data_IF_205657880685
#
_entry.id   IF_205657880685
#
_cell.length_a   1.000
_cell.length_b   1.000
_cell.length_c   1.000
_cell.angle_alpha   90.00
_cell.angle_beta   90.00
_cell.angle_gamma   90.00
#
_symmetry.space_group_name_H-M   'P 1'
#
loop_
_entity.id
_entity.type
_entity.pdbx_description
1 polymer ?
#
# COMPACT_ATOMS: atom_id res chain seq x y z
N UNK A 1 -5.95 -13.17 -4.19
CA UNK A 1 -4.66 -12.74 -3.73
C UNK A 1 -3.87 -13.42 -3.27
N UNK A 2 -2.76 -13.57 -3.04
CA UNK A 2 -2.09 -14.36 -2.51
C UNK A 2 -1.15 -13.13 -1.39
N UNK A 3 -1.34 -12.75 -0.08
CA UNK A 3 -0.83 -11.79 0.21
C UNK A 3 0.61 -11.69 0.55
N UNK A 4 1.54 -12.89 0.51
CA UNK A 4 2.64 -12.94 1.05
C UNK A 4 3.44 -12.42 -0.40
N UNK A 5 2.79 -12.95 -1.68
CA UNK A 5 3.34 -12.30 -3.14
C UNK A 5 3.28 -10.97 -3.31
N UNK A 6 2.23 -10.16 -2.72
CA UNK A 6 1.87 -8.72 -2.27
C UNK A 6 2.70 -8.19 -1.85
N UNK A 7 3.02 -8.59 -0.38
CA UNK A 7 3.96 -8.24 0.59
C UNK A 7 5.11 -7.96 0.14
N UNK A 8 5.75 -8.96 -0.46
CA UNK A 8 7.15 -9.55 -1.33
C UNK A 8 7.46 -8.15 -2.18
N UNK A 9 6.08 -8.29 -3.32
CA UNK A 9 6.75 -7.29 -4.10
C UNK A 9 6.49 -5.97 -3.68
N UNK A 10 6.05 -5.60 -2.42
CA UNK A 10 5.62 -3.84 -1.87
C UNK A 10 6.82 -3.77 -1.05
N UNK A 11 7.72 -4.81 -0.78
CA UNK A 11 8.81 -4.67 0.05
C UNK A 11 10.32 -4.38 -1.47
N UNK A 12 10.28 -5.10 -2.11
CA UNK A 12 10.83 -4.54 -3.89
C UNK A 12 11.14 -3.06 -3.91
N UNK A 13 9.83 -2.87 -3.70
CA UNK A 13 9.20 -0.91 -4.06
C UNK A 13 9.64 -0.27 -3.21
N UNK A 14 9.78 -0.48 -2.03
CA UNK A 14 10.41 0.17 -0.57
C UNK A 14 12.01 0.00 -0.43
N UNK A 15 12.96 -1.10 -1.57
CA UNK A 15 13.91 -1.06 -1.23
C UNK A 15 14.38 -2.48 0.14
N UNK A 16 13.46 -3.49 0.56
CA UNK A 16 12.88 -3.91 1.39
C UNK A 16 12.93 -3.18 2.90
N UNK A 17 12.91 -1.70 3.10
CA UNK A 17 12.38 -1.11 4.05
C UNK A 17 11.06 -1.76 4.47
N UNK A 18 11.46 -2.22 5.82
CA UNK A 18 9.89 -2.31 6.14
C UNK A 18 9.04 -1.35 7.22
N UNK A 19 10.25 -0.84 7.53
CA UNK A 19 10.16 0.79 8.40
C UNK A 19 8.86 1.46 7.40
N UNK A 20 9.61 1.80 6.47
CA UNK A 20 9.60 2.76 5.16
C UNK A 20 7.89 1.92 4.82
N UNK A 21 7.82 1.07 4.23
CA UNK A 21 6.38 -0.01 3.87
C UNK A 21 5.60 -0.08 5.03
N UNK A 22 5.47 0.03 6.47
CA UNK A 22 4.88 0.10 7.71
C UNK A 22 4.02 1.60 7.70
N UNK A 23 5.18 2.38 7.46
CA UNK A 23 4.46 3.83 7.18
C UNK A 23 3.76 4.28 6.18
N UNK A 24 4.49 4.17 4.99
CA UNK A 24 3.65 4.51 3.80
C UNK A 24 2.21 3.36 3.63
N UNK A 25 2.33 2.56 4.01
CA UNK A 25 0.47 1.48 4.28
C UNK A 25 -0.21 2.12 5.04
N UNK A 26 0.58 2.79 6.35
CA UNK A 26 -0.44 3.13 7.17
C UNK A 26 -0.83 4.91 6.79
N UNK A 27 0.07 5.46 6.34
CA UNK A 27 -0.63 6.73 5.85
C UNK A 27 -1.69 7.06 5.09
N UNK A 28 -1.39 5.32 3.48
CA UNK A 28 -2.34 5.49 2.32
C UNK A 28 -3.85 5.06 3.22
N UNK A 29 -3.45 4.28 4.05
CA UNK A 29 -4.87 3.37 4.65
C UNK A 29 -5.52 4.52 5.21
N UNK A 30 -4.88 5.67 5.85
CA UNK A 30 -5.47 6.92 6.11
C UNK A 30 -6.48 7.30 6.04
N UNK A 31 -6.00 7.80 4.22
CA UNK A 31 -6.12 8.82 3.12
C UNK A 31 -7.30 8.40 2.63
N UNK A 32 -7.52 6.60 2.34
CA UNK A 32 -8.04 6.12 2.13
C UNK A 32 -9.61 5.68 3.19
N UNK A 33 -9.22 5.91 4.49
CA UNK A 33 -10.16 5.82 5.27
C UNK A 33 -11.08 7.41 5.08
N UNK A 34 -10.30 8.32 4.64
CA UNK A 34 -10.75 9.42 5.02
C UNK A 34 -11.36 9.84 3.23
N UNK A 35 -11.97 8.69 2.78
CA UNK A 35 -12.34 9.38 1.50
C UNK A 35 -11.88 9.41 0.40
N UNK A 36 -10.21 9.11 0.08
CA UNK A 36 -9.77 9.04 -0.85
C UNK A 36 -10.07 8.30 -1.99
N UNK A 37 -10.23 8.13 -3.39
CA UNK A 37 -10.22 7.08 -4.18
C UNK A 37 -9.10 6.26 -4.44
N UNK A 38 -9.38 4.92 -4.16
CA UNK A 38 -8.02 3.78 -4.75
C UNK A 38 -7.54 3.53 -6.01
N UNK A 39 -6.34 3.75 -6.50
CA UNK A 39 -5.75 3.63 -7.43
C UNK A 39 -6.17 2.38 -8.34
N UNK A 40 -6.21 1.12 -7.50
CA UNK A 40 -6.79 -0.17 -7.76
C UNK A 40 -7.98 -0.46 -7.77
N UNK A 41 -8.53 -1.12 -8.85
CA UNK A 41 -10.08 -1.59 -8.88
C UNK A 41 -10.18 -2.51 -8.18
N UNK A 42 -10.81 -2.46 -6.93
CA UNK A 42 -10.77 -3.10 -5.72
C UNK A 42 -12.20 -2.08 -5.22
N UNK A 43 -12.96 -3.46 -4.56
CA UNK A 43 -14.36 -2.58 -3.67
C UNK A 43 -13.41 -2.62 -2.45
N UNK A 44 -13.52 -1.14 -1.81
CA UNK A 44 -13.38 -0.76 -0.67
C UNK A 44 -14.12 -1.16 0.39
N UNK A 45 -15.63 -1.74 0.23
CA UNK A 45 -16.56 -1.98 1.13
C UNK A 45 -16.21 -3.58 1.43
N UNK A 46 -15.04 -4.34 0.80
CA UNK A 46 -14.79 -5.75 0.79
C UNK A 46 -13.57 -5.82 1.63
N UNK A 47 -12.50 -4.99 1.12
CA UNK A 47 -11.08 -4.85 2.09
C UNK A 47 -10.64 -4.18 2.64
N UNK A 48 -9.75 -4.08 3.72
CA UNK A 48 -9.12 -3.43 4.45
C UNK A 48 -8.49 -2.14 4.01
N UNK A 49 -8.53 -1.13 4.12
CA UNK A 49 -7.84 0.01 3.66
C UNK A 49 -6.24 -0.35 3.46
N UNK A 50 -5.60 -1.12 4.68
CA UNK A 50 -4.37 -1.43 5.05
C UNK A 50 -3.99 -2.26 3.29
N UNK A 51 -4.89 -3.56 3.33
CA UNK A 51 -4.77 -4.49 2.19
C UNK A 51 -4.99 -3.97 0.96
N UNK A 52 -5.30 -3.04 0.59
CA UNK A 52 -5.86 -1.83 -0.68
C UNK A 52 -4.01 -0.95 -0.39
N UNK A 53 -3.92 0.08 0.65
CA UNK A 53 -2.91 0.70 0.13
C UNK A 53 -1.65 -0.49 -0.01
N UNK A 54 -1.18 -1.62 0.65
CA UNK A 54 -0.16 -2.52 0.19
C UNK A 54 -0.57 -2.81 -1.23
N UNK A 55 -1.46 -3.50 -2.15
CA UNK A 55 -1.68 -3.41 -3.05
C UNK A 55 -1.24 -2.34 -3.86
N UNK A 56 -1.57 -1.26 -3.57
CA UNK A 56 -1.09 -0.04 -4.42
C UNK A 56 0.38 0.27 -4.53
N UNK A 57 0.92 0.00 -3.42
CA UNK A 57 2.63 -0.06 -3.30
C UNK A 57 3.14 -0.81 -4.22
N UNK A 58 2.37 -2.03 -3.90
CA UNK A 58 3.13 -3.30 -4.75
C UNK A 58 2.85 -3.24 -6.43
N UNK A 59 1.81 -2.87 -6.76
CA UNK A 59 1.74 -2.08 -8.25
C UNK A 59 2.65 -1.24 -8.56
N UNK A 60 3.02 0.01 -7.72
CA UNK A 60 3.91 0.90 -7.79
C UNK A 60 3.13 2.13 -8.12
N UNK A 61 2.05 2.35 -7.84
CA UNK A 61 0.88 3.23 -7.85
C UNK A 61 0.99 4.54 -6.82
N UNK A 62 2.14 3.79 -6.13
CA UNK A 62 2.42 4.99 -4.95
C UNK A 62 3.99 5.08 -4.44
N UNK A 63 4.33 5.89 -5.18
CA UNK A 63 6.15 6.05 -4.99
C UNK A 63 6.38 6.65 -3.43
N UNK A 64 7.17 6.03 -2.43
CA UNK A 64 7.59 5.87 -1.74
C UNK A 64 8.84 6.21 -1.27
N UNK A 65 9.10 7.51 -1.42
CA UNK A 65 10.40 8.09 -1.58
C UNK A 65 10.65 8.55 0.11
N UNK A 66 11.75 8.06 0.90
CA UNK A 66 12.31 9.13 2.21
C UNK A 66 12.50 10.26 2.02
N UNK A 67 11.40 11.29 2.11
CA UNK A 67 11.67 12.42 2.23
C UNK A 67 12.62 12.39 3.29
N UNK A 68 14.04 13.01 3.11
CA UNK A 68 14.70 13.48 3.79
C UNK A 68 14.78 14.84 4.19
#
# INVERSE_FOLDING_TARGET
MRVEKITSQALKNVNFDRYLLATAVGKRAEELAKGAEPLVDVDLRRFKYADVALVEIAEGKISVDLEG
#
